data_IF_447269601455
#
_entry.id   IF_447269601455
#
_cell.length_a   1.000
_cell.length_b   1.000
_cell.length_c   1.000
_cell.angle_alpha   90.00
_cell.angle_beta   90.00
_cell.angle_gamma   90.00
#
_symmetry.space_group_name_H-M   'P 1'
#
loop_
_entity.id
_entity.type
_entity.pdbx_description
1 polymer ?
#
# COMPACT_ATOMS: atom_id res chain seq x y z
N UNK A 1 10.15 -27.37 -12.18
CA UNK A 1 10.98 -27.12 -10.81
C UNK A 1 10.61 -27.19 -9.89
N UNK A 2 11.13 -28.19 -8.27
CA UNK A 2 10.71 -27.74 -7.13
C UNK A 2 10.97 -26.70 -6.76
N UNK A 3 9.87 -26.11 -6.37
CA UNK A 3 9.68 -24.36 -5.94
C UNK A 3 10.25 -24.40 -4.74
N UNK A 4 11.75 -23.81 -4.40
CA UNK A 4 12.37 -23.46 -3.21
C UNK A 4 11.82 -22.76 -2.35
N UNK A 5 11.10 -23.70 -1.12
CA UNK A 5 10.88 -22.90 -0.02
C UNK A 5 11.70 -21.60 0.44
N UNK A 6 11.00 -20.47 0.53
CA UNK A 6 11.63 -19.61 1.30
C UNK A 6 12.56 -19.81 2.74
N UNK A 7 13.94 -19.20 2.59
CA UNK A 7 14.69 -19.32 3.59
C UNK A 7 14.46 -17.65 4.70
N UNK A 8 13.84 -16.92 4.48
CA UNK A 8 12.84 -15.91 4.81
C UNK A 8 12.48 -16.24 6.70
N UNK A 9 11.15 -17.42 6.56
CA UNK A 9 10.57 -17.96 7.64
C UNK A 9 11.79 -18.62 8.82
N UNK A 10 12.99 -19.16 8.62
CA UNK A 10 14.40 -18.93 9.80
C UNK A 10 14.50 -18.00 10.40
N UNK A 11 15.06 -16.77 9.47
CA UNK A 11 15.23 -15.67 9.75
C UNK A 11 14.13 -14.72 10.57
N UNK A 12 13.09 -14.79 10.26
CA UNK A 12 11.80 -14.26 11.13
C UNK A 12 11.62 -15.25 12.75
N UNK A 13 12.24 -16.47 12.72
CA UNK A 13 11.74 -16.91 13.83
C UNK A 13 13.50 -16.52 14.38
N UNK A 14 14.31 -16.37 13.97
CA UNK A 14 15.74 -16.56 14.82
C UNK A 14 15.71 -14.72 15.45
N UNK A 15 15.20 -13.96 14.52
CA UNK A 15 14.95 -12.47 15.35
C UNK A 15 14.31 -12.41 16.15
N UNK A 16 12.81 -12.98 16.10
CA UNK A 16 11.69 -13.52 16.96
C UNK A 16 12.22 -14.01 18.27
N UNK A 17 12.97 -14.60 18.35
CA UNK A 17 13.76 -15.24 19.47
C UNK A 17 14.55 -14.90 20.15
N UNK A 18 15.32 -14.24 19.41
CA UNK A 18 15.93 -12.88 20.06
C UNK A 18 15.57 -12.10 21.30
N UNK A 19 14.07 -11.73 20.46
CA UNK A 19 13.38 -10.46 21.21
C UNK A 19 12.17 -10.75 21.94
N UNK A 20 11.83 -12.12 22.10
CA UNK A 20 10.61 -12.90 23.25
C UNK A 20 11.60 -12.63 24.36
N UNK A 21 10.91 -12.11 25.58
CA UNK A 21 11.16 -12.19 26.95
C UNK A 21 10.67 -13.10 27.31
N UNK A 22 11.33 -14.48 27.20
CA UNK A 22 10.74 -15.74 27.74
C UNK A 22 9.95 -15.67 29.49
N UNK A 23 10.63 -14.92 30.20
CA UNK A 23 9.85 -14.92 31.96
C UNK A 23 8.27 -13.90 31.51
N UNK A 24 8.48 -12.99 30.77
CA UNK A 24 7.22 -12.12 30.63
C UNK A 24 6.30 -12.40 29.66
N UNK A 25 6.95 -12.85 28.55
CA UNK A 25 5.98 -13.26 27.22
C UNK A 25 6.12 -11.73 26.40
N UNK A 26 7.06 -10.74 26.81
CA UNK A 26 6.73 -9.39 26.13
C UNK A 26 8.10 -9.29 25.00
N UNK A 27 7.40 -7.83 24.39
CA UNK A 27 8.36 -7.89 23.51
C UNK A 27 9.83 -6.59 23.58
N UNK A 28 11.02 -6.98 24.02
CA UNK A 28 11.93 -5.61 24.40
C UNK A 28 11.47 -4.40 23.33
N UNK A 29 11.56 -5.12 22.29
CA UNK A 29 11.61 -3.96 21.11
C UNK A 29 11.01 -4.55 19.67
N UNK A 30 10.23 -3.95 18.97
CA UNK A 30 9.34 -4.86 18.19
C UNK A 30 10.17 -4.05 16.92
N UNK A 31 10.81 -2.93 16.44
CA UNK A 31 11.36 -2.62 15.36
C UNK A 31 12.88 -3.32 14.92
N UNK A 32 13.01 -4.22 13.93
CA UNK A 32 14.13 -4.50 13.27
C UNK A 32 15.05 -3.60 12.24
N UNK A 33 16.49 -3.38 12.41
CA UNK A 33 17.10 -2.88 11.90
C UNK A 33 17.98 -3.51 10.55
N UNK A 34 18.26 -2.91 9.70
CA UNK A 34 19.61 -2.78 9.15
C UNK A 34 20.38 -3.57 9.67
N UNK A 35 21.24 -3.57 10.41
CA UNK A 35 22.27 -3.80 10.89
C UNK A 35 21.76 -5.34 11.20
N UNK A 36 20.68 -5.03 12.37
CA UNK A 36 20.63 -6.60 13.12
C UNK A 36 19.75 -7.56 12.27
N UNK A 37 19.42 -7.30 11.12
CA UNK A 37 18.88 -8.15 9.64
C UNK A 37 19.95 -8.68 9.29
N UNK A 38 20.95 -8.21 8.75
CA UNK A 38 22.35 -8.48 8.03
C UNK A 38 22.92 -9.36 8.98
N UNK A 39 22.94 -8.58 10.28
CA UNK A 39 24.07 -9.87 10.95
C UNK A 39 23.11 -11.32 11.44
N UNK A 40 21.85 -11.02 12.02
CA UNK A 40 20.95 -12.36 11.83
C UNK A 40 21.41 -13.15 10.47
N UNK A 41 21.25 -12.99 8.87
CA UNK A 41 21.47 -13.71 8.30
C UNK A 41 22.89 -14.00 8.10
N UNK A 42 23.70 -13.26 8.13
CA UNK A 42 25.64 -13.45 8.29
C UNK A 42 26.03 -14.77 9.13
N UNK A 43 25.03 -14.45 10.37
CA UNK A 43 24.82 -15.78 11.57
C UNK A 43 24.25 -16.86 11.00
N UNK A 44 23.13 -17.02 10.31
CA UNK A 44 22.25 -18.03 9.97
C UNK A 44 22.83 -18.52 8.26
N UNK A 45 24.15 -18.10 7.89
CA UNK A 45 24.79 -18.54 6.49
C UNK A 45 25.80 -19.16 7.47
N UNK A 46 26.64 -18.96 8.07
CA UNK A 46 27.80 -19.83 9.03
C UNK A 46 27.22 -20.94 9.72
N UNK A 47 26.16 -20.63 10.67
CA UNK A 47 25.53 -21.79 10.98
C UNK A 47 24.40 -22.89 10.56
N UNK A 48 23.95 -22.24 9.34
CA UNK A 48 22.92 -23.39 8.89
C UNK A 48 23.27 -23.54 7.33
N UNK A 49 24.23 -23.21 6.90
CA UNK A 49 24.64 -23.06 5.00
C UNK A 49 23.20 -22.05 4.31
N UNK A 50 22.44 -20.67 5.46
CA UNK A 50 21.48 -20.45 3.99
C UNK A 50 21.98 -19.41 2.80
N UNK A 51 21.42 -19.28 2.04
CA UNK A 51 21.98 -18.73 0.54
C UNK A 51 21.78 -17.16 0.29
N UNK A 52 20.51 -16.47 1.45
CA UNK A 52 19.58 -15.22 1.72
C UNK A 52 20.62 -13.72 1.46
N UNK A 53 20.97 -13.39 0.81
CA UNK A 53 21.77 -11.71 0.35
C UNK A 53 21.41 -10.97 1.97
N UNK A 54 22.71 -10.81 2.08
CA UNK A 54 22.84 -9.30 3.16
C UNK A 54 22.54 -8.39 2.38
N UNK A 55 22.76 -7.74 1.10
CA UNK A 55 22.82 -6.43 0.43
C UNK A 55 21.80 -5.59 0.51
N UNK A 56 20.42 -6.39 0.70
CA UNK A 56 19.63 -5.50 0.58
C UNK A 56 18.23 -5.53 1.52
N UNK A 57 18.59 -5.20 3.15
CA UNK A 57 17.86 -5.61 4.44
C UNK A 57 16.64 -5.04 3.92
N UNK A 58 16.35 -3.70 3.48
CA UNK A 58 15.33 -2.60 3.12
C UNK A 58 14.11 -3.80 1.98
N UNK A 59 14.02 -4.38 1.37
CA UNK A 59 13.54 -5.20 0.12
C UNK A 59 13.26 -6.55 0.86
N UNK A 60 13.70 -7.07 2.32
CA UNK A 60 13.48 -8.19 3.06
C UNK A 60 12.10 -8.49 3.16
N UNK A 61 11.51 -7.42 4.59
CA UNK A 61 10.01 -7.48 4.15
C UNK A 61 9.34 -7.37 2.89
N UNK A 62 9.35 -6.41 2.30
CA UNK A 62 8.77 -6.21 1.09
C UNK A 62 8.41 -7.74 0.36
N UNK A 63 10.06 -8.21 0.20
CA UNK A 63 9.72 -9.30 -0.82
C UNK A 63 8.84 -10.53 -0.53
N UNK A 64 8.77 -10.73 1.09
CA UNK A 64 7.69 -11.54 2.07
C UNK A 64 6.52 -11.36 1.47
N UNK A 65 6.14 -9.98 1.76
CA UNK A 65 5.00 -9.45 1.68
C UNK A 65 4.48 -9.63 0.28
N UNK A 66 4.61 -9.68 -0.76
CA UNK A 66 4.64 -10.16 -2.41
C UNK A 66 4.52 -11.48 -2.66
N UNK A 67 4.77 -12.52 -1.74
CA UNK A 67 4.47 -13.53 -2.34
C UNK A 67 2.87 -14.15 -1.40
N UNK A 68 2.72 -14.90 -2.65
CA UNK A 68 1.18 -15.39 -2.95
C UNK A 68 0.99 -16.34 -1.42
N UNK A 69 1.76 -17.38 -1.19
CA UNK A 69 2.08 -17.96 -0.34
C UNK A 69 2.56 -17.44 0.92
N UNK A 70 2.73 -16.14 1.35
CA UNK A 70 3.29 -15.42 2.31
C UNK A 70 2.56 -15.97 3.68
N UNK A 71 1.62 -16.15 3.47
CA UNK A 71 0.68 -16.53 4.93
C UNK A 71 0.68 -18.08 5.21
N UNK A 72 0.96 -19.40 4.75
CA UNK A 72 1.25 -20.25 4.08
C UNK A 72 2.82 -20.58 5.16
N UNK A 73 3.76 -19.88 4.35
CA UNK A 73 4.95 -20.38 4.84
C UNK A 73 5.75 -18.61 6.42
N UNK A 74 4.55 -18.10 6.77
CA UNK A 74 4.69 -17.36 8.12
C UNK A 74 5.22 -18.51 9.04
N UNK A 75 6.27 -18.24 10.29
CA UNK A 75 6.81 -18.89 10.93
C UNK A 75 5.38 -20.04 11.72
N UNK A 76 5.51 -21.19 11.89
CA UNK A 76 4.52 -21.86 13.05
C UNK A 76 4.74 -20.92 14.44
N UNK A 77 5.78 -20.15 15.20
CA UNK A 77 6.07 -20.02 16.01
C UNK A 77 5.48 -18.54 16.25
N UNK A 78 5.36 -18.14 15.03
CA UNK A 78 4.94 -16.40 15.26
C UNK A 78 3.33 -16.70 14.76
N UNK A 79 2.72 -17.44 13.64
CA UNK A 79 1.29 -18.08 13.98
C UNK A 79 0.80 -18.27 15.01
N UNK A 80 1.14 -19.11 15.97
CA UNK A 80 0.36 -19.43 17.13
C UNK A 80 0.52 -18.36 18.07
N UNK A 81 1.21 -17.67 18.05
CA UNK A 81 2.03 -16.39 19.12
C UNK A 81 1.19 -15.65 19.07
N UNK A 82 0.61 -15.35 17.75
CA UNK A 82 -0.53 -13.97 17.15
C UNK A 82 0.27 -13.16 16.49
N UNK A 83 1.40 -12.93 16.06
CA UNK A 83 2.59 -12.26 15.77
C UNK A 83 2.28 -11.87 14.19
N UNK A 84 2.68 -11.24 13.65
CA UNK A 84 2.93 -10.78 11.91
C UNK A 84 3.73 -9.74 12.01
N UNK A 85 4.19 -8.77 10.54
CA UNK A 85 5.23 -7.86 10.94
C UNK A 85 4.66 -7.23 9.48
N UNK A 86 4.76 -5.76 9.91
CA UNK A 86 4.80 -4.47 8.99
C UNK A 86 5.75 -3.92 8.52
N UNK A 87 5.79 -3.29 7.89
CA UNK A 87 6.88 -2.22 6.94
C UNK A 87 6.97 -1.06 8.51
N UNK A 88 8.41 -1.17 8.62
CA UNK A 88 8.94 0.16 9.50
C UNK A 88 9.91 1.14 8.27
N UNK A 89 9.59 2.61 8.64
CA UNK A 89 10.00 3.29 8.04
C UNK A 89 11.68 4.36 8.74
N UNK A 90 12.43 5.32 8.00
CA UNK A 90 13.26 5.97 8.99
C UNK A 90 14.64 5.31 9.43
N UNK A 91 15.32 5.90 9.92
CA UNK A 91 16.68 5.36 10.74
C UNK A 91 17.37 3.91 10.35
N UNK A 92 17.09 3.02 9.37
CA UNK A 92 17.33 1.87 8.63
C UNK A 92 16.62 0.89 9.58
N UNK A 93 15.87 1.24 9.83
CA UNK A 93 14.21 0.15 10.61
C UNK A 93 14.30 -0.42 8.87
N UNK A 94 13.80 -2.02 8.83
CA UNK A 94 12.92 -2.62 8.34
C UNK A 94 11.78 -3.01 8.38
N UNK A 95 11.30 -3.87 9.91
CA UNK A 95 9.83 -3.85 10.19
C UNK A 95 9.67 -3.96 11.23
N UNK A 96 8.51 -3.81 11.71
CA UNK A 96 8.37 -4.42 13.13
C UNK A 96 7.53 -5.41 13.39
N UNK A 97 8.09 -6.74 14.01
CA UNK A 97 6.78 -7.79 14.81
C UNK A 97 6.14 -6.94 15.66
N UNK A 98 3.90 -7.26 15.45
CA UNK A 98 3.43 -7.06 15.57
C UNK A 98 2.41 -7.77 16.20
N UNK A 99 1.77 -7.67 17.26
CA UNK A 99 0.25 -8.98 17.43
C UNK A 99 -0.68 -8.23 16.22
N UNK A 100 -1.46 -9.48 16.44
CA UNK A 100 -2.81 -9.56 15.47
C UNK A 100 -3.88 -8.13 15.86
N UNK A 101 -4.26 -7.96 14.80
CA UNK A 101 -5.04 -7.06 15.18
C UNK A 101 -6.53 -7.92 16.11
N UNK A 102 -7.50 -7.08 16.84
CA UNK A 102 -8.85 -7.80 17.14
C UNK A 102 -9.39 -8.58 15.95
N UNK A 103 -9.72 -9.69 15.78
CA UNK A 103 -10.69 -10.30 14.93
C UNK A 103 -10.01 -10.84 13.59
N UNK A 104 -8.32 -10.64 13.61
CA UNK A 104 -7.96 -10.96 12.38
C UNK A 104 -7.60 -12.51 12.43
N UNK A 105 -7.38 -13.44 11.23
CA UNK A 105 -7.58 -14.34 11.39
C UNK A 105 -5.92 -14.96 10.37
N UNK A 106 -5.45 -14.44 10.15
CA UNK A 106 -4.25 -14.86 9.02
C UNK A 106 -3.25 -13.72 9.38
N UNK A 107 -1.89 -14.22 9.47
CA UNK A 107 -1.01 -12.73 9.76
C UNK A 107 -1.24 -11.67 8.74
N UNK A 108 -1.23 -11.93 7.01
CA UNK A 108 -1.24 -10.52 6.16
C UNK A 108 -2.42 -10.70 5.72
N UNK A 109 -3.64 -10.55 6.00
CA UNK A 109 -4.34 -9.92 5.41
C UNK A 109 -4.55 -9.19 4.18
N UNK A 110 -5.20 -9.72 3.24
CA UNK A 110 -5.75 -9.04 1.81
C UNK A 110 -6.72 -8.11 2.00
N UNK A 111 -6.65 -6.94 2.54
CA UNK A 111 -7.14 -5.74 3.10
C UNK A 111 -8.28 -5.03 1.68
N UNK A 112 -6.94 -5.86 0.34
CA UNK A 112 -7.50 -4.45 -0.78
C UNK A 112 -8.31 -5.38 -1.42
N UNK A 113 -9.63 -6.51 -1.09
CA UNK A 113 -10.11 -7.19 -2.15
C UNK A 113 -11.42 -6.50 -2.31
N UNK A 114 -11.84 -6.86 -3.66
CA UNK A 114 -13.16 -6.21 -4.29
C UNK A 114 -14.40 -7.45 -3.77
N UNK A 115 -15.53 -6.25 -2.71
CA UNK A 115 -16.76 -7.57 -2.66
C UNK A 115 -16.99 -8.65 -3.35
N UNK A 116 -17.55 -10.28 -3.39
CA UNK A 116 -17.97 -10.07 -4.39
C UNK A 116 -19.20 -9.94 -5.52
N UNK A 117 -20.04 -9.53 -4.94
CA UNK A 117 -20.98 -8.67 -5.20
C UNK A 117 -20.30 -7.05 -6.50
N UNK A 118 -19.14 -7.01 -5.97
CA UNK A 118 -18.53 -5.55 -6.28
C UNK A 118 -18.85 -4.96 -7.89
N UNK A 119 -19.66 -3.89 -7.97
CA UNK A 119 -19.81 -2.93 -9.36
C UNK A 119 -18.84 -2.86 -10.33
N UNK A 120 -19.06 -3.69 -11.36
CA UNK A 120 -18.32 -3.86 -12.17
C UNK A 120 -18.24 -2.58 -13.40
N UNK A 121 -18.17 -1.17 -12.99
CA UNK A 121 -18.14 -0.21 -13.81
C UNK A 121 -17.63 -0.52 -15.59
N UNK A 122 -17.90 -0.53 -16.76
CA UNK A 122 -17.45 -0.24 -17.61
C UNK A 122 -17.09 0.66 -18.10
N UNK A 123 -15.82 0.95 -18.81
CA UNK A 123 -14.91 2.41 -18.93
C UNK A 123 -14.93 2.29 -20.60
N UNK A 124 -15.21 3.05 -21.29
CA UNK A 124 -15.46 3.33 -22.03
C UNK A 124 -13.51 3.40 -22.67
N UNK A 125 -12.53 2.94 -23.58
CA UNK A 125 -11.35 2.65 -23.80
C UNK A 125 -10.94 3.15 -25.64
N UNK A 126 -11.75 3.57 -26.32
CA UNK A 126 -11.64 3.98 -27.59
C UNK A 126 -10.91 5.41 -27.84
N UNK A 127 -10.86 5.99 -26.58
CA UNK A 127 -10.53 7.17 -26.54
C UNK A 127 -9.08 7.24 -26.33
N UNK A 128 -8.51 5.95 -26.06
CA UNK A 128 -6.56 5.38 -26.32
C UNK A 128 -6.81 5.04 -27.80
N UNK A 129 -5.65 5.57 -28.31
CA UNK A 129 -5.45 4.94 -29.71
C UNK A 129 -5.29 3.18 -29.49
N UNK A 130 -6.00 2.69 -30.87
CA UNK A 130 -5.33 1.38 -30.78
C UNK A 130 -4.15 1.09 -30.52
N UNK A 131 -3.45 1.67 -31.12
CA UNK A 131 -1.54 1.31 -30.77
C UNK A 131 -1.19 1.48 -29.46
N UNK A 132 -1.91 2.38 -28.50
CA UNK A 132 -1.64 2.52 -27.39
C UNK A 132 -2.24 1.59 -26.77
N UNK A 133 -3.12 0.98 -26.65
CA UNK A 133 -3.65 -0.14 -26.04
C UNK A 133 -3.48 -1.29 -26.05
N UNK A 134 -2.09 -1.59 -27.25
CA UNK A 134 -2.32 -2.78 -27.68
C UNK A 134 -0.10 -2.55 -27.35
N UNK A 135 0.24 -1.58 -26.79
CA UNK A 135 1.65 -1.20 -26.70
C UNK A 135 1.59 -1.13 -25.06
N UNK A 136 0.62 -1.52 -24.50
CA UNK A 136 0.34 -1.52 -23.03
C UNK A 136 1.54 -2.62 -22.20
N UNK A 137 2.12 -1.87 -21.33
CA UNK A 137 2.69 -2.74 -20.20
C UNK A 137 2.29 -3.04 -18.84
N UNK A 138 2.36 -4.30 -18.47
CA UNK A 138 1.78 -4.59 -16.90
C UNK A 138 2.99 -3.85 -16.27
N UNK A 139 2.61 -2.20 -15.75
CA UNK A 139 3.38 -2.01 -14.55
C UNK A 139 2.32 -0.77 -14.03
N UNK A 140 2.82 -0.46 -13.11
CA UNK A 140 2.22 0.38 -11.88
C UNK A 140 1.88 1.93 -13.35
N UNK A 141 2.98 2.44 -13.98
CA UNK A 141 3.15 3.50 -14.82
C UNK A 141 2.21 3.61 -15.67
N UNK A 142 2.01 2.32 -16.14
CA UNK A 142 0.66 1.97 -17.59
C UNK A 142 -0.51 1.94 -16.88
N UNK A 143 -0.58 1.91 -15.59
CA UNK A 143 -1.90 1.62 -14.86
C UNK A 143 -2.51 2.84 -14.48
N UNK A 144 -1.47 3.99 -14.02
CA UNK A 144 -1.63 5.12 -13.81
C UNK A 144 -2.13 6.10 -14.86
N UNK A 145 -1.24 5.93 -16.23
CA UNK A 145 -1.81 6.95 -17.12
C UNK A 145 -2.80 6.39 -17.86
N UNK A 146 -3.14 5.06 -17.75
CA UNK A 146 -4.90 4.38 -18.20
C UNK A 146 -5.53 5.28 -17.27
N UNK A 147 -5.59 4.86 -15.89
CA UNK A 147 -6.58 5.70 -15.21
C UNK A 147 -6.68 7.27 -14.80
N UNK A 148 -5.91 7.92 -15.46
CA UNK A 148 -5.67 9.38 -15.68
C UNK A 148 -6.55 9.40 -17.18
N UNK A 149 -5.55 8.88 -18.71
CA UNK A 149 -6.66 8.98 -19.89
C UNK A 149 -7.86 8.98 -19.30
N UNK A 150 -8.38 7.38 -18.86
CA UNK A 150 -9.69 7.34 -18.92
C UNK A 150 -10.48 8.09 -18.03
N UNK A 151 -10.39 8.66 -17.12
CA UNK A 151 -10.73 9.30 -15.94
C UNK A 151 -11.15 8.26 -15.22
N UNK A 152 -10.87 7.42 -14.72
CA UNK A 152 -11.31 6.69 -13.61
C UNK A 152 -11.64 7.23 -11.97
N UNK A 153 -10.48 8.11 -11.87
CA UNK A 153 -10.99 8.78 -10.71
C UNK A 153 -12.22 9.57 -10.83
N UNK A 154 -12.47 10.62 -11.77
CA UNK A 154 -13.29 11.16 -11.79
C UNK A 154 -14.50 10.82 -12.62
N UNK A 155 -14.57 9.96 -12.59
CA UNK A 155 -16.12 8.52 -13.05
C UNK A 155 -16.36 8.08 -11.34
N UNK A 156 -15.03 7.85 -10.55
CA UNK A 156 -14.83 7.17 -9.14
C UNK A 156 -15.86 8.42 -8.27
N UNK A 157 -15.12 9.34 -8.46
CA UNK A 157 -15.60 10.65 -7.36
C UNK A 157 -17.42 11.44 -7.59
N UNK A 158 -17.47 11.10 -9.34
CA UNK A 158 -18.72 11.70 -9.37
C UNK A 158 -20.00 10.51 -9.14
N UNK A 159 -19.90 9.00 -9.43
CA UNK A 159 -21.16 8.27 -9.26
C UNK A 159 -20.90 7.10 -7.96
N UNK A 160 -19.64 7.18 -7.40
CA UNK A 160 -19.58 6.25 -6.30
C UNK A 160 -19.27 6.74 -4.96
N UNK A 161 -18.45 7.49 -4.87
CA UNK A 161 -17.91 8.31 -3.58
C UNK A 161 -18.81 9.13 -3.13
N UNK A 162 -19.06 8.47 -1.88
CA UNK A 162 -20.12 9.70 -0.99
C UNK A 162 -19.68 11.21 -0.92
N UNK A 163 -18.67 11.53 -1.30
CA UNK A 163 -18.02 12.72 -1.20
C UNK A 163 -18.82 13.77 -1.98
N UNK A 164 -19.17 14.60 -1.88
CA UNK A 164 -19.75 15.94 -2.79
C UNK A 164 -19.08 16.28 -3.27
N UNK A 165 -18.17 15.86 -4.62
CA UNK A 165 -16.90 16.47 -5.11
C UNK A 165 -17.43 17.45 -6.37
N UNK A 166 -16.97 18.37 -6.65
CA UNK A 166 -17.36 19.42 -7.62
C UNK A 166 -15.94 19.25 -8.75
N UNK A 167 -14.96 19.31 -8.65
CA UNK A 167 -13.64 19.54 -9.25
C UNK A 167 -12.70 18.15 -9.15
N UNK A 168 -12.19 17.46 -10.25
CA UNK A 168 -11.17 16.67 -9.40
C UNK A 168 -9.60 16.51 -10.96
N UNK A 169 -8.65 17.46 -10.25
CA UNK A 169 -7.49 17.37 -11.54
C UNK A 169 -6.40 16.82 -10.90
N UNK A 170 -5.81 16.10 -12.14
CA UNK A 170 -4.50 15.29 -11.89
C UNK A 170 -3.17 16.41 -11.71
N UNK A 171 -2.61 15.99 -11.10
CA UNK A 171 -1.49 16.75 -10.79
C UNK A 171 -0.14 16.70 -11.12
N UNK A 172 -0.03 15.34 -10.75
CA UNK A 172 1.67 15.15 -11.23
C UNK A 172 1.90 13.72 -11.28
N UNK A 173 2.57 12.95 -11.47
CA UNK A 173 3.00 11.56 -11.85
C UNK A 173 4.43 11.44 -10.44
N UNK A 174 4.10 9.89 -9.95
CA UNK A 174 5.60 9.84 -9.32
C UNK A 174 6.35 10.86 -8.62
N UNK A 175 5.19 11.30 -7.57
CA UNK A 175 6.18 12.19 -6.22
C UNK A 175 7.29 11.64 -5.71
N UNK A 176 8.58 12.30 -5.84
CA UNK A 176 9.95 11.53 -5.06
C UNK A 176 10.23 12.12 -3.67
N UNK A 177 10.15 11.68 -3.02
CA UNK A 177 10.24 12.28 -1.49
C UNK A 177 11.09 11.01 -0.81
N UNK A 178 11.03 11.32 1.10
CA UNK A 178 10.77 10.02 2.11
C UNK A 178 10.25 9.09 1.36
N UNK A 179 9.30 9.35 0.92
CA UNK A 179 8.11 8.13 0.46
C UNK A 179 7.95 8.45 -1.01
N UNK A 180 7.74 7.53 -2.15
CA UNK A 180 7.14 7.78 -3.24
C UNK A 180 5.30 7.76 -2.75
N UNK A 181 4.86 8.76 -4.11
CA UNK A 181 4.03 8.60 -3.88
C UNK A 181 3.44 8.24 -5.48
N UNK A 182 2.73 7.56 -6.04
CA UNK A 182 2.33 6.91 -7.73
C UNK A 182 1.73 8.10 -8.67
N UNK A 183 0.82 8.54 -7.80
CA UNK A 183 -0.14 10.20 -8.47
C UNK A 183 -0.60 10.85 -7.52
N UNK A 184 -0.56 11.90 -7.39
CA UNK A 184 -1.59 13.22 -7.02
C UNK A 184 -2.42 13.62 -7.71
N UNK A 185 -3.27 13.76 -6.93
CA UNK A 185 -4.69 14.48 -7.19
C UNK A 185 -5.45 15.73 -6.60
N UNK A 186 -5.60 16.84 -7.05
CA UNK A 186 -6.31 18.16 -6.16
C UNK A 186 -8.04 17.89 -6.41
N UNK A 187 -8.78 17.77 -5.64
CA UNK A 187 -10.20 17.41 -5.27
C UNK A 187 -10.86 18.60 -4.13
N UNK A 188 -11.68 19.38 -5.13
CA UNK A 188 -12.57 20.57 -4.03
C UNK A 188 -13.61 19.88 -4.29
N UNK A 189 -14.25 19.78 -2.86
CA UNK A 189 -15.45 19.42 -2.20
C UNK A 189 -16.70 20.33 -1.54
N UNK A 190 -17.58 20.32 -2.21
CA UNK A 190 -18.57 21.25 -1.25
C UNK A 190 -18.93 20.50 0.20
N UNK A 191 -18.70 21.64 1.34
CA UNK A 191 -19.09 21.42 2.42
C UNK A 191 -19.83 22.48 2.94
N UNK A 192 -20.62 22.59 4.16
CA UNK A 192 -21.47 22.92 4.77
C UNK A 192 -21.26 24.23 4.63
N UNK A 193 -20.10 24.91 5.17
CA UNK A 193 -19.49 26.20 5.42
C UNK A 193 -18.50 26.61 4.03
N UNK A 194 -19.16 25.97 2.73
CA UNK A 194 -18.30 26.96 1.69
C UNK A 194 -17.55 25.57 0.87
N UNK A 195 -16.34 25.52 -0.16
CA UNK A 195 -15.62 24.74 -0.74
C UNK A 195 -14.20 24.41 0.14
N UNK A 196 -14.52 23.25 0.04
CA UNK A 196 -12.85 22.28 0.61
C UNK A 196 -11.51 22.17 -0.33
N UNK A 197 -10.44 22.01 -0.05
CA UNK A 197 -9.83 21.54 -1.11
C UNK A 197 -8.96 20.36 -0.05
N UNK A 198 -8.94 19.17 -1.05
CA UNK A 198 -8.23 17.70 -0.63
C UNK A 198 -7.24 17.30 -1.29
N UNK A 199 -6.14 16.97 -1.61
CA UNK A 199 -4.79 16.39 -1.94
C UNK A 199 -5.57 14.71 -2.03
N UNK A 200 -5.78 13.89 -3.42
CA UNK A 200 -5.73 12.75 -3.69
C UNK A 200 -4.23 11.95 -3.85
N UNK A 201 -4.22 10.89 -2.53
CA UNK A 201 -2.83 10.09 -3.01
C UNK A 201 -3.41 8.78 -3.52
N UNK A 202 -2.56 9.02 -4.76
CA UNK A 202 -3.21 7.64 -6.14
C UNK A 202 -1.56 6.42 -5.26
N UNK A 203 -1.93 5.16 -5.17
CA UNK A 203 -1.41 4.08 -5.47
C UNK A 203 -1.48 3.04 -6.27
N UNK A 204 -1.27 3.14 -7.14
CA UNK A 204 -1.16 2.33 -7.98
C UNK A 204 -0.65 0.47 -7.79
N UNK A 205 -1.18 -0.77 -8.31
CA UNK A 205 -0.20 -2.04 -8.15
C UNK A 205 -0.80 -2.83 -9.10
N UNK A 206 -0.35 -3.72 -9.75
CA UNK A 206 -0.23 -4.46 -11.02
C UNK A 206 -0.19 -5.92 -10.51
N UNK A 207 1.05 -6.58 -10.62
CA UNK A 207 1.20 -7.93 -9.90
C UNK A 207 2.03 -7.78 -7.95
N UNK A 208 1.68 -6.88 -7.72
CA UNK A 208 2.14 -7.03 -6.03
C UNK A 208 0.44 -6.45 -5.51
N UNK A 209 0.41 -7.05 -4.12
CA UNK A 209 -0.19 -6.27 -3.32
C UNK A 209 0.04 -4.50 -2.94
N UNK A 210 -1.53 -4.59 -2.88
CA UNK A 210 -1.15 -2.94 -1.79
C UNK A 210 -0.97 -2.81 -0.60
N UNK A 211 0.18 -2.18 -0.12
CA UNK A 211 0.72 -2.18 1.05
C UNK A 211 0.39 -1.17 1.90
N UNK A 212 -0.78 -1.62 2.94
CA UNK A 212 -1.38 -0.33 4.09
C UNK A 212 -0.04 0.61 4.64
N UNK A 213 0.83 0.10 5.19
CA UNK A 213 1.83 1.46 5.64
C UNK A 213 2.59 2.07 4.62
N UNK A 214 2.36 1.38 3.14
CA UNK A 214 3.23 2.61 2.24
C UNK A 214 2.02 3.57 2.22
N UNK A 215 0.42 3.59 1.82
CA UNK A 215 -0.34 4.21 1.51
C UNK A 215 -0.18 5.37 3.29
N UNK A 216 -0.17 4.78 4.70
CA UNK A 216 0.06 5.45 5.62
C UNK A 216 0.54 6.90 5.74
N UNK A 217 1.85 6.16 5.23
CA UNK A 217 3.36 6.79 4.88
C UNK A 217 2.87 8.11 4.02
N UNK A 218 2.53 7.86 2.88
CA UNK A 218 2.27 9.20 1.63
C UNK A 218 1.24 9.59 2.32
N UNK A 219 0.13 9.01 2.90
CA UNK A 219 -0.68 10.15 3.20
C UNK A 219 -0.55 11.26 4.64
N UNK A 220 0.75 10.64 5.26
CA UNK A 220 1.29 11.18 6.65
C UNK A 220 2.54 12.30 5.91
N UNK A 221 3.03 12.21 4.74
CA UNK A 221 4.17 12.57 4.24
C UNK A 221 3.38 14.06 3.38
N UNK A 222 2.42 13.56 2.77
CA UNK A 222 1.66 14.47 2.09
C UNK A 222 1.14 15.77 2.72
N UNK A 223 0.35 15.06 4.15
CA UNK A 223 -0.05 16.14 4.89
C UNK A 223 0.45 17.16 5.58
N UNK A 224 1.91 16.26 6.05
CA UNK A 224 3.55 17.12 6.12
C UNK A 224 3.46 17.86 5.38
N UNK A 225 3.12 17.98 3.93
CA UNK A 225 4.01 19.27 3.13
C UNK A 225 3.03 19.78 3.08
N UNK A 226 1.59 19.71 3.28
CA UNK A 226 0.19 20.83 3.04
C UNK A 226 0.69 21.80 4.04
N UNK A 227 0.95 20.87 5.24
CA UNK A 227 1.09 21.71 7.04
C UNK A 227 2.13 23.16 6.38
N UNK A 228 3.40 22.32 5.75
CA UNK A 228 4.51 23.27 5.93
C UNK A 228 4.64 24.00 4.62
N UNK A 229 4.20 23.87 3.46
CA UNK A 229 4.04 24.77 2.26
C UNK A 229 3.39 26.17 2.07
N UNK A 230 3.33 27.00 2.41
CA UNK A 230 2.11 28.33 2.29
C UNK A 230 1.16 27.62 0.89
N UNK A 231 1.68 27.17 -0.33
CA UNK A 231 1.13 26.81 -1.78
C UNK A 231 0.24 26.14 -1.08
N UNK A 232 0.00 25.05 -0.22
CA UNK A 232 -0.87 23.80 -0.32
C UNK A 232 -1.83 23.92 1.40
N UNK A 233 -1.06 25.74 1.77
CA UNK A 233 -1.83 25.74 3.24
C UNK A 233 -3.52 25.82 3.82
N UNK A 234 -4.06 25.73 2.13
CA UNK A 234 -5.58 25.69 2.19
C UNK A 234 -6.32 24.43 1.70
N UNK A 235 -5.12 23.27 1.41
CA UNK A 235 -5.45 22.12 2.37
C UNK A 235 -5.97 21.81 2.85
N UNK A 236 -6.96 21.16 3.19
CA UNK A 236 -7.63 20.23 4.71
C UNK A 236 -7.51 19.10 4.51
N UNK A 237 -7.32 18.48 3.48
CA UNK A 237 -7.31 17.06 4.04
C UNK A 237 -6.88 16.27 2.87
N UNK A 238 -6.36 15.12 3.09
CA UNK A 238 -5.71 14.02 2.29
C UNK A 238 -6.50 12.89 1.76
N UNK A 239 -7.43 12.46 0.46
CA UNK A 239 -8.23 11.18 0.16
C UNK A 239 -7.34 10.21 -0.14
N UNK A 240 -6.88 9.00 0.65
CA UNK A 240 -5.92 8.10 0.17
C UNK A 240 -6.93 7.36 -1.13
N UNK A 241 -6.45 6.95 -2.27
CA UNK A 241 -6.79 6.02 -2.80
C UNK A 241 -6.06 5.14 -3.22
N UNK A 242 -6.38 3.43 -3.57
CA UNK A 242 -5.24 2.89 -4.24
C UNK A 242 -6.31 1.87 -5.42
N UNK A 243 -5.46 1.23 -6.29
CA UNK A 243 -5.57 0.98 -7.24
C UNK A 243 -5.08 -0.54 -7.68
N UNK A 244 -5.84 -1.49 -7.94
CA UNK A 244 -4.83 -2.78 -8.31
C UNK A 244 -5.58 -3.11 -9.65
N UNK A 245 -4.66 -4.25 -10.77
CA UNK A 245 -5.52 -5.05 -11.31
C UNK A 245 -5.90 -6.42 -10.26
N UNK A 246 -7.36 -6.70 -11.00
CA UNK A 246 -7.78 -7.85 -10.67
C UNK A 246 -7.90 -8.87 -11.72
N UNK A 247 -6.81 -9.39 -12.35
CA UNK A 247 -7.17 -10.01 -13.42
C UNK A 247 -7.01 -11.28 -13.58
N UNK A 248 -6.54 -12.33 -11.90
CA UNK A 248 -6.87 -13.26 -11.27
C UNK A 248 -8.23 -13.23 -11.14
N UNK A 249 -9.38 -12.50 -10.83
CA UNK A 249 -10.44 -12.49 -10.40
C UNK A 249 -11.62 -12.20 -11.37
N UNK A 250 -11.33 -11.18 -11.61
CA UNK A 250 -12.52 -11.13 -13.05
C UNK A 250 -12.10 -10.77 -14.31
N UNK A 251 -11.33 -11.59 -14.66
CA UNK A 251 -10.55 -11.61 -16.01
C UNK A 251 -9.60 -10.10 -16.48
N UNK A 252 -8.89 -10.37 -17.43
CA UNK A 252 -8.55 -8.77 -18.19
C UNK A 252 -8.72 -8.11 -18.72
N UNK A 253 -8.03 -6.35 -18.31
CA UNK A 253 -8.50 -5.31 -18.12
C UNK A 253 -9.31 -4.93 -17.30
N UNK A 254 -9.33 -5.46 -15.62
CA UNK A 254 -10.13 -5.40 -14.93
C UNK A 254 -9.51 -4.93 -13.87
N UNK A 255 -9.65 -3.35 -13.03
CA UNK A 255 -9.12 -2.98 -11.91
C UNK A 255 -9.58 -2.76 -10.94
N UNK A 256 -9.41 -2.83 -9.60
CA UNK A 256 -10.08 -2.73 -8.45
C UNK A 256 -9.53 -1.19 -7.81
N UNK A 257 -10.51 -0.25 -7.69
CA UNK A 257 -10.15 0.99 -6.99
C UNK A 257 -10.74 1.05 -5.59
N UNK A 258 -10.44 1.47 -4.57
CA UNK A 258 -10.51 1.65 -3.53
C UNK A 258 -10.24 2.67 -2.75
N UNK A 259 -11.39 3.64 -2.38
CA UNK A 259 -10.96 4.47 -1.73
C UNK A 259 -11.22 5.07 -0.13
N UNK A 260 -10.47 5.64 0.63
CA UNK A 260 -10.39 5.45 2.09
C UNK A 260 -10.91 6.59 2.80
N UNK A 261 -11.70 6.68 3.30
CA UNK A 261 -12.17 8.19 4.09
C UNK A 261 -10.93 9.12 4.06
N UNK A 262 -11.78 10.13 4.21
CA UNK A 262 -10.73 11.82 4.33
C UNK A 262 -9.63 11.72 5.34
N UNK A 263 -8.50 11.67 5.10
CA UNK A 263 -7.80 12.15 6.42
C UNK A 263 -7.41 13.60 6.72
N UNK A 264 -7.44 14.22 8.07
CA UNK A 264 -7.36 15.24 8.27
C UNK A 264 -5.78 16.02 8.12
N UNK A 265 -5.41 17.11 7.20
CA UNK A 265 -3.82 17.25 7.81
C UNK A 265 -3.78 17.57 8.49
N UNK A 266 -3.95 18.09 9.49
CA UNK A 266 -3.67 17.91 10.82
C UNK A 266 -2.88 16.91 11.36
N UNK A 267 -4.12 15.40 11.26
CA UNK A 267 -3.71 14.85 12.03
C UNK A 267 -2.53 13.64 11.46
N UNK A 268 -2.39 13.56 9.98
CA UNK A 268 -1.29 13.34 8.90
C UNK A 268 -0.44 13.40 9.42
N UNK A 269 -0.16 15.47 9.23
CA UNK A 269 0.95 16.33 9.94
C UNK A 269 1.68 15.54 11.47
N UNK A 270 0.86 15.85 12.48
CA UNK A 270 1.41 15.00 13.59
C UNK A 270 1.81 13.97 13.65
N UNK A 271 1.35 12.58 12.93
CA UNK A 271 1.54 11.41 12.56
C UNK A 271 3.09 10.87 12.21
N UNK A 272 2.94 12.36 11.04
CA UNK A 272 4.65 12.06 10.40
C UNK A 272 5.54 12.47 11.37
N UNK A 273 5.51 13.96 12.42
CA UNK A 273 6.36 14.53 13.06
C UNK A 273 6.73 13.69 14.25
N UNK A 274 5.90 13.05 14.78
CA UNK A 274 5.96 11.82 16.36
C UNK A 274 6.18 10.29 15.49
N UNK A 275 6.02 9.95 14.32
CA UNK A 275 6.60 8.69 13.34
C UNK A 275 5.87 7.91 14.04
N UNK A 276 4.25 8.00 14.04
CA UNK A 276 3.13 7.21 14.24
C UNK A 276 2.77 7.42 12.89
N UNK A 277 2.77 7.10 11.65
CA UNK A 277 2.00 7.18 10.75
C UNK A 277 1.41 5.64 10.42
N UNK A 278 2.18 4.66 11.41
CA UNK A 278 1.51 3.32 11.05
C UNK A 278 0.46 2.98 11.94
N UNK A 279 -0.16 4.25 12.88
CA UNK A 279 -1.23 4.09 13.46
C UNK A 279 -2.59 5.15 12.84
N UNK A 280 -2.48 5.93 11.92
CA UNK A 280 -3.02 6.17 10.50
C UNK A 280 -4.32 4.95 10.37
N UNK A 281 -5.75 5.56 10.63
CA UNK A 281 -6.66 4.72 10.64
C UNK A 281 -6.44 4.73 9.07
N UNK A 282 -6.34 3.26 7.87
CA UNK A 282 -7.37 3.24 6.67
C UNK A 282 -8.69 2.55 6.64
N UNK A 283 -9.39 3.34 6.42
CA UNK A 283 -10.89 2.33 6.30
C UNK A 283 -11.26 3.08 5.14
N UNK A 284 -11.39 1.57 4.39
CA UNK A 284 -11.83 1.74 2.66
C UNK A 284 -13.50 2.34 2.96
N UNK A 285 -13.96 3.25 2.26
CA UNK A 285 -15.18 4.06 1.89
C UNK A 285 -15.78 3.29 0.99
N UNK A 286 -14.92 3.58 -0.35
CA UNK A 286 -15.79 2.37 -1.55
C UNK A 286 -14.80 1.25 -2.01
N UNK A 287 -15.33 0.84 -2.52
CA UNK A 287 -14.35 -0.90 -3.35
C UNK A 287 -15.44 -0.83 -4.78
N UNK A 288 -14.80 -0.60 -5.67
CA UNK A 288 -15.56 -0.17 -7.30
C UNK A 288 -14.81 -1.08 -8.36
N UNK A 289 -15.26 -1.92 -8.99
CA UNK A 289 -14.30 -2.67 -10.08
C UNK A 289 -14.31 -1.59 -11.77
N UNK A 290 -13.57 -1.53 -12.40
CA UNK A 290 -13.44 -0.55 -13.83
C UNK A 290 -12.93 -1.97 -14.34
N UNK A 291 -13.72 -2.12 -15.99
CA UNK A 291 -13.50 -2.55 -16.83
C UNK A 291 -13.48 -2.22 -18.28
N UNK A 292 -12.22 -2.13 -18.72
CA UNK A 292 -12.18 -1.14 -20.12
C UNK A 292 -12.35 -1.86 -20.98
N UNK A 293 -13.51 -0.74 -21.84
CA UNK A 293 -14.02 -1.86 -23.28
C UNK A 293 -13.65 -0.61 -24.45
N UNK A 294 -12.68 -0.93 -25.46
CA UNK A 294 -11.99 -2.60 -25.44
C UNK A 294 -10.79 -2.77 -24.87
N UNK A 295 -10.88 -4.09 -24.93
CA UNK A 295 -9.54 -4.04 -23.57
C UNK A 295 -8.23 -3.49 -23.58
N UNK A 296 -7.37 -3.05 -22.81
CA UNK A 296 -6.18 -2.41 -22.26
C UNK A 296 -5.08 -3.40 -22.21
N UNK A 297 -4.30 -3.82 -23.28
CA UNK A 297 -3.24 -4.46 -22.91
C UNK A 297 -2.49 -4.11 -21.25
N UNK A 298 -1.83 -4.84 -20.94
CA UNK A 298 -1.08 -4.56 -19.45
C UNK A 298 -1.89 -4.67 -18.14
N UNK A 299 -3.52 -4.38 -18.22
CA UNK A 299 -4.31 -4.52 -17.29
C UNK A 299 -4.78 -6.10 -17.50
#
# INVERSE_FOLDING_TARGET
MAGGQSEKPIVFEYLFKQRLDHATGDFVTSTITNSELQEAIATLRGDLGLTLSVSNPANFLKDWLRMDTRNEQWPDLLRQGRYTARQAFGKGAVFDFVPYAPGQAEPFPDNFTLPADANIHVVEAVSLSSAARALGRADESWLIQVSVHQRVLQTHFAIYSDLDVIDLFHLQNTLKGPTEVDAVFLLILRATAGLKKALVTFEAKMNDPILPDQIRNQVAYMAKRCASEPALSDVELIVPVAAASRAKQYGKGVIGVFEMEPIPVSEGAAAYDNKTQHHLTLTISKAIGYQFSPPVAGI
#
